data_IF_967535618197
#
_entry.id   IF_967535618197
#
_cell.length_a   1.000
_cell.length_b   1.000
_cell.length_c   1.000
_cell.angle_alpha   90.00
_cell.angle_beta   90.00
_cell.angle_gamma   90.00
#
_symmetry.space_group_name_H-M   'P 1'
#
loop_
_entity.id
_entity.type
_entity.pdbx_description
1 polymer ?
#
# COMPACT_ATOMS: atom_id res chain seq x y z
N UNK A 1 3.13 21.80 3.50
CA UNK A 1 3.00 20.87 4.55
C UNK A 1 0.95 20.55 4.79
N UNK A 2 0.47 19.73 4.46
CA UNK A 2 -0.80 20.21 4.60
C UNK A 2 -1.58 19.60 5.89
N UNK A 3 -1.67 21.25 6.81
CA UNK A 3 -2.35 20.91 7.96
C UNK A 3 -3.63 21.85 7.87
N UNK A 4 -4.20 21.64 6.58
CA UNK A 4 -5.67 22.06 6.44
C UNK A 4 -6.99 21.74 6.76
N UNK A 5 -7.36 21.73 7.86
CA UNK A 5 -8.81 20.91 8.56
C UNK A 5 -9.72 22.17 8.10
N UNK A 6 -9.72 22.94 7.00
CA UNK A 6 -10.55 24.37 6.13
C UNK A 6 -10.56 23.46 4.90
N UNK A 7 -12.05 23.46 4.22
CA UNK A 7 -12.48 22.26 3.05
C UNK A 7 -11.99 23.39 1.62
N UNK A 8 -11.73 25.04 1.80
CA UNK A 8 -11.62 25.38 0.61
C UNK A 8 -10.14 26.44 1.19
N UNK A 9 -9.28 26.70 0.23
CA UNK A 9 -8.04 27.25 0.52
C UNK A 9 -7.57 27.98 -0.68
N UNK A 10 -7.72 29.14 -0.72
CA UNK A 10 -7.64 30.39 -1.91
C UNK A 10 -6.31 30.15 -1.96
N UNK A 11 -5.53 30.26 -2.89
CA UNK A 11 -4.47 30.66 -4.05
C UNK A 11 -4.47 31.09 -4.92
N UNK A 12 -2.73 31.81 -5.47
CA UNK A 12 -2.94 32.17 -6.80
C UNK A 12 -2.03 31.11 -7.97
N UNK A 13 -2.35 31.04 -9.05
CA UNK A 13 -1.73 29.94 -10.00
C UNK A 13 -0.40 30.81 -10.17
N UNK A 14 1.11 29.90 -10.12
CA UNK A 14 1.85 30.60 -9.90
C UNK A 14 2.86 30.19 -11.42
N UNK A 15 2.31 29.23 -12.15
CA UNK A 15 2.96 28.61 -13.07
C UNK A 15 2.14 27.49 -13.72
N UNK A 16 1.76 27.15 -15.05
CA UNK A 16 1.31 26.51 -16.13
C UNK A 16 2.01 25.42 -16.99
N UNK A 17 2.01 24.48 -16.81
CA UNK A 17 2.98 23.94 -17.23
C UNK A 17 2.37 22.23 -18.20
N UNK A 18 2.75 22.15 -19.69
CA UNK A 18 2.35 21.36 -20.44
C UNK A 18 2.84 20.06 -20.55
N UNK A 19 4.12 19.94 -19.92
CA UNK A 19 5.04 18.60 -19.56
C UNK A 19 6.15 18.77 -20.54
N UNK A 20 5.83 19.87 -21.87
CA UNK A 20 7.18 20.18 -22.71
C UNK A 20 7.66 22.09 -22.38
N UNK A 21 6.43 22.58 -22.04
CA UNK A 21 6.80 23.77 -22.40
C UNK A 21 5.41 24.70 -20.96
N UNK A 22 5.95 26.09 -20.88
CA UNK A 22 5.37 26.76 -19.66
C UNK A 22 4.54 27.81 -21.09
N UNK A 23 3.32 27.90 -20.40
CA UNK A 23 2.26 28.55 -20.65
C UNK A 23 1.43 30.34 -19.54
N UNK A 24 1.46 30.67 -20.30
CA UNK A 24 0.82 31.89 -19.42
C UNK A 24 -0.82 32.18 -19.64
N UNK A 25 -1.82 30.86 -20.39
CA UNK A 25 -2.73 30.60 -20.22
C UNK A 25 -2.98 29.56 -20.62
N UNK A 26 -4.14 28.64 -19.99
CA UNK A 26 -4.44 27.21 -21.08
C UNK A 26 -5.95 27.51 -20.71
N UNK A 27 -6.30 27.11 -22.09
CA UNK A 27 -7.92 27.52 -22.40
C UNK A 27 -8.10 26.09 -23.46
N UNK A 28 -7.54 25.24 -23.44
CA UNK A 28 -7.48 23.61 -24.74
C UNK A 28 -8.04 22.26 -23.30
N UNK A 29 -8.47 21.71 -24.21
CA UNK A 29 -8.51 20.52 -23.20
C UNK A 29 -7.19 19.32 -23.70
N UNK A 30 -6.77 19.03 -22.88
CA UNK A 30 -5.37 18.03 -22.06
C UNK A 30 -5.27 18.01 -21.06
N UNK A 31 -4.25 17.55 -20.23
CA UNK A 31 -3.83 17.60 -19.13
C UNK A 31 -2.24 18.29 -18.98
N UNK A 32 -2.69 19.32 -17.98
CA UNK A 32 -1.54 20.25 -18.05
C UNK A 32 -1.24 20.05 -16.28
N UNK A 33 -0.16 20.41 -16.37
CA UNK A 33 0.22 21.03 -14.58
C UNK A 33 0.14 22.33 -14.14
N UNK A 34 -0.75 22.42 -13.32
CA UNK A 34 -0.86 23.76 -12.94
C UNK A 34 0.38 23.73 -11.14
N UNK A 35 0.89 24.61 -10.79
CA UNK A 35 1.86 25.08 -10.23
C UNK A 35 0.89 26.48 -9.32
N UNK A 36 1.04 25.96 -7.90
CA UNK A 36 0.17 27.15 -6.62
C UNK A 36 1.35 27.57 -5.70
N UNK A 37 0.76 29.28 -5.82
CA UNK A 37 1.83 29.55 -4.73
C UNK A 37 1.41 28.92 -3.31
N UNK A 38 0.39 28.57 -3.05
CA UNK A 38 0.26 27.77 -1.95
C UNK A 38 -1.16 26.40 -1.92
N UNK A 39 -0.93 25.16 -1.50
CA UNK A 39 -2.13 24.52 -1.92
C UNK A 39 -2.35 23.53 -0.48
N UNK A 40 -3.94 23.27 -0.39
CA UNK A 40 -4.44 22.20 0.63
C UNK A 40 -4.16 20.36 0.03
N UNK A 41 -3.50 20.22 -1.43
CA UNK A 41 -3.67 19.24 -1.88
C UNK A 41 -2.13 17.91 -1.34
N UNK A 42 -2.50 17.09 -1.28
CA UNK A 42 -0.94 16.37 -0.67
C UNK A 42 -0.70 15.55 -2.25
N UNK A 43 0.29 16.03 -2.34
CA UNK A 43 1.24 14.99 -3.16
C UNK A 43 2.08 13.41 -2.61
N UNK A 44 1.88 12.97 -4.12
CA UNK A 44 2.42 11.39 -3.94
C UNK A 44 3.64 11.89 -3.43
N UNK A 45 3.87 10.96 -1.91
CA UNK A 45 5.02 10.81 -1.58
C UNK A 45 5.44 10.46 0.23
N UNK A 46 6.71 9.49 0.29
CA UNK A 46 6.31 8.62 2.09
C UNK A 46 5.32 7.84 1.79
N UNK A 47 4.89 6.95 0.62
CA UNK A 47 4.16 5.76 0.22
C UNK A 47 2.94 6.43 0.45
N UNK A 48 2.32 7.66 1.02
CA UNK A 48 0.84 7.87 0.26
C UNK A 48 0.73 8.30 -1.11
N UNK A 49 -0.75 7.86 -1.62
CA UNK A 49 -0.99 7.92 -2.70
C UNK A 49 -1.42 10.04 -2.57
N UNK A 50 -1.39 10.63 -4.13
CA UNK A 50 -1.58 11.73 -4.19
C UNK A 50 -3.08 12.22 -4.38
N UNK A 51 -3.28 13.34 -3.64
CA UNK A 51 -5.05 13.90 -3.62
C UNK A 51 -5.60 13.73 -5.20
N UNK A 52 -6.93 14.23 -5.08
CA UNK A 52 -7.47 14.64 -6.13
C UNK A 52 -8.46 15.38 -6.03
N UNK A 53 -9.11 16.23 -6.89
CA UNK A 53 -10.04 17.11 -6.47
C UNK A 53 -10.68 17.89 -7.77
N UNK A 54 -10.80 19.47 -7.16
CA UNK A 54 -10.65 20.31 -8.19
C UNK A 54 -10.24 21.65 -7.88
N UNK A 55 -9.46 23.20 -8.59
CA UNK A 55 -8.98 23.98 -8.53
C UNK A 55 -10.37 25.00 -9.34
N UNK A 56 -11.09 25.54 -8.41
CA UNK A 56 -12.22 26.59 -8.70
C UNK A 56 -12.09 27.83 -8.63
N UNK A 57 -11.84 28.63 -10.04
CA UNK A 57 -12.02 29.82 -10.17
C UNK A 57 -12.97 30.56 -10.55
N UNK A 58 -13.12 31.92 -11.11
CA UNK A 58 -14.34 33.01 -11.63
C UNK A 58 -15.28 31.99 -12.12
N UNK A 59 -14.68 31.31 -13.12
CA UNK A 59 -15.48 30.77 -14.30
C UNK A 59 -15.28 29.77 -14.80
N UNK A 60 -13.98 28.86 -14.15
CA UNK A 60 -13.22 27.80 -14.91
C UNK A 60 -13.00 26.97 -13.70
N UNK A 61 -13.55 25.68 -14.00
CA UNK A 61 -13.22 24.60 -12.91
C UNK A 61 -12.30 23.79 -13.59
N UNK A 62 -10.93 23.28 -12.89
CA UNK A 62 -9.78 22.61 -13.45
C UNK A 62 -9.89 21.15 -12.29
N UNK A 63 -10.20 20.00 -13.07
CA UNK A 63 -10.32 18.85 -12.71
C UNK A 63 -8.96 18.68 -12.18
N UNK A 64 -8.35 18.06 -10.63
CA UNK A 64 -7.12 18.03 -10.81
C UNK A 64 -7.07 15.80 -9.98
N UNK A 65 -6.62 15.28 -11.28
CA UNK A 65 -6.45 13.98 -11.26
C UNK A 65 -5.38 13.15 -10.78
N UNK A 66 -4.13 14.15 -10.69
CA UNK A 66 -3.15 14.01 -9.91
C UNK A 66 -2.16 14.77 -9.48
N UNK A 67 -1.31 14.57 -8.32
CA UNK A 67 -0.47 15.66 -8.03
C UNK A 67 0.67 15.02 -7.55
N UNK A 68 1.64 15.51 -7.61
CA UNK A 68 3.13 15.36 -7.74
C UNK A 68 4.23 16.43 -7.35
N UNK A 69 5.73 15.92 -6.73
CA UNK A 69 6.11 16.37 -6.46
C UNK A 69 7.70 17.30 -7.50
N UNK A 70 7.80 17.70 -7.86
CA UNK A 70 8.56 17.62 -8.93
C UNK A 70 9.39 19.06 -8.94
N UNK A 71 11.04 18.53 -8.99
CA UNK A 71 11.94 20.30 -8.63
C UNK A 71 11.77 21.15 -7.70
N UNK A 72 11.25 20.22 -6.34
CA UNK A 72 10.60 20.96 -5.23
C UNK A 72 9.17 21.87 -5.35
N UNK A 73 8.91 21.93 -6.20
CA UNK A 73 7.75 22.39 -6.36
C UNK A 73 5.78 21.23 -6.09
N UNK A 74 4.88 21.70 -5.91
CA UNK A 74 3.93 20.74 -6.01
C UNK A 74 3.15 20.83 -6.88
N UNK A 75 3.10 20.17 -8.31
CA UNK A 75 2.78 19.81 -9.44
C UNK A 75 1.15 19.30 -9.28
N UNK A 76 0.05 20.28 -9.92
CA UNK A 76 -1.41 19.38 -10.11
C UNK A 76 -1.87 19.59 -11.44
N UNK A 77 -1.80 18.00 -11.40
CA UNK A 77 -2.12 17.46 -13.11
C UNK A 77 -3.68 17.37 -13.28
N UNK A 78 -3.95 17.91 -14.40
CA UNK A 78 -5.29 17.79 -14.67
C UNK A 78 -5.83 18.09 -15.69
N UNK A 79 -7.50 18.03 -16.29
CA UNK A 79 -7.67 19.32 -17.32
C UNK A 79 -8.91 19.88 -16.99
N UNK A 80 -9.72 20.63 -17.85
CA UNK A 80 -10.82 21.47 -17.37
C UNK A 80 -12.36 20.29 -17.53
N UNK A 81 -13.09 20.46 -16.21
CA UNK A 81 -14.11 19.83 -16.52
C UNK A 81 -15.48 20.34 -17.45
N UNK A 82 -15.34 20.90 -18.72
CA UNK A 82 -16.69 21.28 -19.41
C UNK A 82 -15.57 21.92 -20.96
N UNK A 83 -17.10 22.67 -21.03
CA UNK A 83 -16.88 23.11 -22.83
C UNK A 83 -16.03 24.88 -22.88
N UNK A 84 -16.15 24.81 -21.44
CA UNK A 84 -15.73 26.71 -21.36
C UNK A 84 -14.26 26.56 -19.87
N UNK A 85 -13.07 26.81 -20.10
CA UNK A 85 -12.32 26.58 -18.73
C UNK A 85 -10.84 27.69 -19.49
N UNK A 86 -10.94 28.73 -19.22
CA UNK A 86 -9.46 29.41 -19.06
C UNK A 86 -9.37 29.49 -17.90
N UNK A 87 -7.55 29.70 -17.35
CA UNK A 87 -6.72 29.46 -16.46
C UNK A 87 -5.93 30.31 -16.85
N UNK A 88 -5.59 31.30 -16.34
CA UNK A 88 -4.23 32.21 -16.47
C UNK A 88 -3.47 32.27 -15.36
N UNK A 89 -1.72 32.22 -15.35
CA UNK A 89 -0.98 32.88 -14.29
C UNK A 89 -1.49 34.33 -13.73
N UNK A 90 -1.45 34.07 -12.45
CA UNK A 90 -1.85 35.16 -11.82
C UNK A 90 -2.96 34.98 -11.24
N UNK A 91 -4.29 33.85 -11.64
CA UNK A 91 -5.49 33.92 -11.67
C UNK A 91 -5.77 33.40 -9.71
N UNK A 92 -6.96 33.73 -9.35
CA UNK A 92 -6.82 33.02 -7.77
C UNK A 92 -7.84 32.51 -8.39
N UNK A 93 -7.68 31.18 -7.88
CA UNK A 93 -8.57 29.64 -7.48
C UNK A 93 -8.82 29.12 -5.86
N UNK A 94 -9.61 28.55 -5.59
CA UNK A 94 -9.94 27.80 -4.51
C UNK A 94 -9.88 26.32 -4.95
N UNK A 95 -8.73 25.79 -4.04
CA UNK A 95 -8.43 23.97 -3.94
C UNK A 95 -9.46 23.51 -3.00
N UNK A 96 -10.05 22.67 -4.13
CA UNK A 96 -11.62 22.14 -3.20
C UNK A 96 -10.68 20.36 -3.57
N UNK A 97 -9.80 19.94 -2.14
CA UNK A 97 -10.08 18.65 -2.20
C UNK A 97 -10.62 17.65 -2.17
N UNK A 98 -10.98 16.61 -2.51
CA UNK A 98 -11.73 15.18 -2.25
C UNK A 98 -11.43 14.72 -0.96
N UNK A 99 -11.94 15.48 -0.35
CA UNK A 99 -11.54 15.11 1.23
C UNK A 99 -12.39 13.80 1.35
N UNK A 100 -13.74 13.31 0.82
CA UNK A 100 -14.50 12.01 1.45
C UNK A 100 -13.15 10.90 1.18
N UNK A 101 -12.48 11.05 -0.40
CA UNK A 101 -11.35 10.20 -0.80
C UNK A 101 -9.96 9.91 0.36
N UNK A 102 -10.01 11.33 0.52
CA UNK A 102 -8.84 11.64 1.63
C UNK A 102 -9.01 10.83 2.99
N UNK A 103 -10.31 10.50 3.38
CA UNK A 103 -11.07 10.13 4.85
C UNK A 103 -10.82 8.76 4.72
N UNK A 104 -10.83 7.83 3.32
CA UNK A 104 -10.39 6.63 3.15
C UNK A 104 -8.94 6.74 3.11
N UNK A 105 -7.95 7.66 2.99
CA UNK A 105 -6.74 7.00 2.73
C UNK A 105 -5.86 7.37 4.27
N UNK A 106 -6.18 8.62 5.07
CA UNK A 106 -5.54 9.02 6.42
C UNK A 106 -5.27 8.11 7.74
N UNK A 107 -6.65 7.40 7.54
CA UNK A 107 -6.87 6.22 8.78
C UNK A 107 -5.29 4.52 7.99
N UNK A 108 -5.56 4.49 6.59
CA UNK A 108 -4.58 3.94 6.20
C UNK A 108 -2.97 3.96 6.42
N UNK A 109 -3.00 5.53 6.40
CA UNK A 109 -1.66 6.27 6.75
C UNK A 109 -1.27 5.87 8.11
N UNK A 110 -2.32 6.34 9.34
CA UNK A 110 -1.89 6.22 10.63
C UNK A 110 -1.87 4.68 11.11
N UNK A 111 -2.81 3.89 10.88
CA UNK A 111 -2.58 2.28 10.87
C UNK A 111 -1.36 1.91 10.64
N UNK A 112 -0.80 2.70 9.41
CA UNK A 112 0.80 1.71 8.87
C UNK A 112 1.74 2.68 10.11
N UNK A 113 1.40 3.79 10.97
CA UNK A 113 2.48 3.88 11.92
C UNK A 113 2.50 3.18 13.64
N UNK A 114 1.04 2.76 13.49
CA UNK A 114 0.40 2.07 14.68
C UNK A 114 0.99 0.31 14.04
N UNK A 115 0.79 -0.33 13.18
CA UNK A 115 1.35 -1.71 12.43
C UNK A 115 3.60 -1.60 12.84
N UNK A 116 4.16 -1.02 12.38
CA UNK A 116 5.19 -0.22 11.97
C UNK A 116 5.58 -0.23 13.96
N UNK A 117 5.04 0.35 14.83
CA UNK A 117 5.21 0.04 16.15
C UNK A 117 4.96 -1.49 16.42
N UNK A 118 3.89 -1.77 16.40
CA UNK A 118 3.21 -3.12 16.47
C UNK A 118 4.35 -4.61 16.13
N UNK A 119 4.84 -4.41 14.88
CA UNK A 119 6.07 -5.35 14.50
C UNK A 119 7.24 -4.98 15.29
N UNK A 120 7.59 -4.31 15.74
CA UNK A 120 8.93 -3.50 16.67
C UNK A 120 8.79 -4.52 17.71
N UNK A 121 7.45 -3.92 18.42
CA UNK A 121 7.07 -4.50 19.81
C UNK A 121 6.98 -6.44 19.90
N UNK A 122 6.33 -6.77 18.71
CA UNK A 122 6.48 -8.27 18.86
C UNK A 122 7.45 -8.98 18.27
N UNK A 123 8.11 -8.19 17.22
CA UNK A 123 9.45 -9.02 16.07
C UNK A 123 10.24 -8.56 16.67
N UNK A 124 10.80 -7.49 17.69
CA UNK A 124 11.90 -6.86 17.98
C UNK A 124 12.63 -5.59 17.23
N UNK A 125 13.67 -5.02 17.64
CA UNK A 125 14.51 -3.75 16.74
C UNK A 125 15.09 -3.94 15.54
N UNK A 126 15.09 -5.16 15.10
CA UNK A 126 15.31 -5.51 13.97
C UNK A 126 14.78 -5.41 12.87
N UNK A 127 13.54 -5.25 12.79
CA UNK A 127 12.15 -4.77 12.27
C UNK A 127 12.34 -3.15 11.65
N UNK A 128 12.61 -3.24 10.29
CA UNK A 128 12.87 -1.37 9.90
C UNK A 128 11.93 -1.49 8.32
N UNK A 129 11.54 -0.47 7.99
CA UNK A 129 10.67 -0.04 6.84
C UNK A 129 11.84 -0.79 5.62
N UNK A 130 10.86 -0.89 5.00
CA UNK A 130 11.83 -1.33 3.59
C UNK A 130 10.75 -0.78 2.35
N UNK A 131 9.59 -0.38 2.44
CA UNK A 131 8.33 -0.03 1.81
C UNK A 131 7.07 0.65 2.21
N UNK A 132 6.72 0.88 1.85
CA UNK A 132 4.95 1.38 2.76
C UNK A 132 3.94 1.99 1.22
N UNK A 133 3.22 1.54 1.13
CA UNK A 133 2.16 1.85 0.38
C UNK A 133 0.61 2.36 0.82
N UNK A 134 -0.26 3.55 0.74
CA UNK A 134 -0.88 3.92 1.24
C UNK A 134 -2.26 4.41 0.38
N UNK A 135 -2.95 3.51 0.08
CA UNK A 135 -4.20 4.01 -0.79
C UNK A 135 -5.54 3.87 -0.12
N UNK A 136 -6.59 4.23 -0.57
CA UNK A 136 -8.05 4.53 -0.19
C UNK A 136 -8.41 3.44 0.30
N UNK A 137 -8.53 1.82 -0.81
CA UNK A 137 -8.40 0.65 -0.36
C UNK A 137 -8.14 -0.04 0.71
N UNK A 138 -6.83 0.21 0.94
CA UNK A 138 -6.17 -0.96 1.71
C UNK A 138 -4.27 0.05 1.81
N UNK A 139 -3.26 -0.73 2.93
CA UNK A 139 -2.22 0.02 3.26
C UNK A 139 -1.10 -1.61 2.49
N UNK A 140 0.25 -1.26 2.29
CA UNK A 140 1.10 -2.17 2.46
C UNK A 140 2.26 -1.81 3.29
N UNK A 141 2.62 -2.62 4.09
CA UNK A 141 3.96 -2.27 4.54
C UNK A 141 5.31 -3.54 4.28
N UNK A 142 6.13 -2.93 4.07
CA UNK A 142 7.44 -4.02 3.74
C UNK A 142 8.52 -3.78 4.72
N UNK A 143 9.05 -4.77 5.35
CA UNK A 143 9.65 -4.90 6.78
C UNK A 143 11.13 -5.84 6.84
N UNK A 144 11.93 -5.28 7.26
CA UNK A 144 12.80 -6.30 7.25
C UNK A 144 12.17 -7.71 8.19
N UNK A 145 12.51 -8.96 7.90
CA UNK A 145 12.56 -9.96 8.72
C UNK A 145 12.91 -11.60 7.99
N UNK A 146 13.95 -11.95 8.67
CA UNK A 146 14.72 -12.79 7.77
C UNK A 146 13.63 -14.52 7.37
N UNK A 147 12.67 -14.54 7.92
CA UNK A 147 11.96 -16.13 8.08
C UNK A 147 10.01 -15.40 8.05
N UNK A 148 9.15 -16.12 7.95
CA UNK A 148 8.08 -15.88 8.30
C UNK A 148 7.63 -15.80 9.67
N UNK A 149 6.16 -14.75 9.40
CA UNK A 149 5.74 -14.65 10.69
C UNK A 149 4.62 -15.54 11.56
N UNK A 150 5.21 -16.13 12.44
CA UNK A 150 4.23 -17.10 13.23
C UNK A 150 3.05 -16.13 13.07
N UNK A 151 1.99 -16.97 13.28
CA UNK A 151 0.43 -16.40 12.92
C UNK A 151 0.04 -15.97 14.49
N UNK A 152 0.56 -16.49 15.55
CA UNK A 152 0.06 -15.91 16.78
C UNK A 152 0.86 -14.49 17.28
N UNK A 153 1.68 -14.40 16.42
CA UNK A 153 2.63 -13.13 16.41
C UNK A 153 2.00 -12.37 15.67
N UNK A 154 1.24 -12.41 14.65
CA UNK A 154 0.22 -11.68 13.58
C UNK A 154 -0.89 -11.16 14.36
N UNK A 155 -1.27 -12.21 15.15
CA UNK A 155 -2.74 -12.13 15.82
C UNK A 155 -2.54 -10.82 16.44
N UNK A 156 -1.10 -11.31 17.57
CA UNK A 156 -0.68 -10.32 18.60
C UNK A 156 -0.60 -9.05 18.05
N UNK A 157 0.31 -8.74 16.72
CA UNK A 157 0.89 -7.44 16.10
C UNK A 157 -0.59 -6.90 16.01
N UNK A 158 -1.92 -7.41 15.01
CA UNK A 158 -3.06 -6.77 14.63
C UNK A 158 -3.52 -6.69 16.02
N UNK A 159 -3.82 -7.35 17.42
CA UNK A 159 -4.45 -7.23 18.31
C UNK A 159 -3.83 -5.37 18.78
N UNK A 160 -2.30 -5.22 18.78
CA UNK A 160 -1.71 -4.38 19.14
C UNK A 160 -2.26 -2.84 18.74
N UNK A 161 -2.43 -3.37 17.27
CA UNK A 161 -3.25 -1.71 16.46
C UNK A 161 -4.67 -2.02 16.83
N UNK A 162 -5.56 -2.69 16.54
CA UNK A 162 -6.93 -2.78 17.41
C UNK A 162 -7.08 -2.10 18.63
N UNK A 163 -6.18 -2.40 20.08
CA UNK A 163 -5.96 -1.69 21.19
C UNK A 163 -5.80 -0.41 21.11
N UNK A 164 -4.91 0.13 20.34
CA UNK A 164 -4.87 1.27 20.12
C UNK A 164 -5.97 2.30 19.45
N UNK A 165 -6.68 1.89 18.64
CA UNK A 165 -7.86 2.37 17.68
C UNK A 165 -9.17 2.50 18.99
N UNK A 166 -9.03 0.94 19.96
CA UNK A 166 -10.30 0.91 21.15
C UNK A 166 -9.55 1.89 22.25
N UNK A 167 -8.54 2.35 22.45
CA UNK A 167 -8.03 3.36 23.22
C UNK A 167 -8.35 5.17 23.07
N UNK A 168 -8.64 5.09 21.61
CA UNK A 168 -8.78 6.52 20.96
C UNK A 168 -7.91 7.39 21.51
N UNK A 169 -6.50 7.07 20.82
CA UNK A 169 -5.95 8.48 21.44
C UNK A 169 -5.66 9.22 19.95
N UNK A 170 -5.52 10.61 20.66
CA UNK A 170 -5.50 11.62 19.61
C UNK A 170 -4.07 11.17 19.27
N UNK A 171 -3.33 11.88 17.65
CA UNK A 171 -2.52 11.98 16.48
C UNK A 171 -1.96 13.14 16.55
N UNK A 172 -0.81 13.41 17.19
CA UNK A 172 -0.52 14.78 17.27
C UNK A 172 0.89 15.18 15.70
N UNK A 173 0.73 16.03 15.80
CA UNK A 173 2.27 16.35 14.75
C UNK A 173 2.95 17.99 14.86
N UNK A 174 3.66 17.82 14.59
CA UNK A 174 4.94 19.13 14.73
C UNK A 174 5.63 19.24 13.83
N UNK A 175 6.31 20.55 13.58
CA UNK A 175 7.89 21.07 12.95
C UNK A 175 8.97 21.25 13.89
N UNK A 176 10.07 21.06 13.74
CA UNK A 176 11.43 20.59 14.52
C UNK A 176 12.47 20.70 13.83
N UNK A 177 13.36 21.21 14.72
CA UNK A 177 14.43 20.98 13.55
C UNK A 177 14.67 19.51 13.64
N UNK A 178 15.66 19.16 12.61
CA UNK A 178 16.27 17.99 12.58
C UNK A 178 16.83 17.03 13.88
N UNK A 179 17.53 18.69 14.24
CA UNK A 179 18.58 17.50 14.95
C UNK A 179 17.97 17.60 16.18
N UNK A 180 16.98 18.01 16.74
CA UNK A 180 15.77 18.02 18.11
C UNK A 180 15.20 16.84 17.92
N UNK A 181 14.32 16.68 16.55
CA UNK A 181 13.56 15.27 16.28
C UNK A 181 14.56 13.91 16.91
N UNK A 182 15.45 13.88 16.13
CA UNK A 182 16.65 12.70 16.20
C UNK A 182 17.58 12.23 17.22
N UNK A 183 17.02 13.21 18.48
CA UNK A 183 16.81 13.04 20.24
C UNK A 183 15.73 12.15 20.22
N UNK A 184 14.68 11.93 20.26
CA UNK A 184 13.44 11.41 20.48
C UNK A 184 13.91 9.67 20.90
N UNK A 185 13.78 9.29 21.70
CA UNK A 185 14.13 8.07 22.19
C UNK A 185 12.90 7.11 21.09
N UNK A 186 13.30 6.19 20.60
CA UNK A 186 12.17 5.05 20.05
C UNK A 186 11.92 5.71 18.33
N UNK A 187 11.89 7.04 18.43
CA UNK A 187 11.20 8.09 16.92
C UNK A 187 12.42 6.80 16.27
N UNK A 188 11.16 6.79 15.03
CA UNK A 188 11.28 6.39 13.99
C UNK A 188 11.75 7.10 12.59
N UNK A 189 12.83 6.63 12.07
CA UNK A 189 12.89 7.18 10.32
C UNK A 189 13.68 6.51 9.76
N UNK A 190 12.73 6.44 8.31
CA UNK A 190 13.25 5.78 7.35
C UNK A 190 14.99 5.58 7.29
N UNK A 191 15.80 4.30 7.24
CA UNK A 191 16.78 4.11 7.06
C UNK A 191 17.05 4.91 5.17
N UNK A 192 18.01 6.07 5.39
CA UNK A 192 18.54 5.92 3.84
C UNK A 192 17.93 7.03 3.27
N UNK A 193 16.65 7.69 3.99
CA UNK A 193 15.94 8.71 3.27
C UNK A 193 16.83 9.73 4.02
N UNK A 194 16.58 11.14 3.21
CA UNK A 194 16.77 12.66 3.19
C UNK A 194 15.95 13.30 4.07
N UNK A 195 15.83 13.83 4.84
CA UNK A 195 14.85 14.57 5.26
C UNK A 195 15.26 15.98 5.16
N UNK A 196 14.19 16.89 5.49
CA UNK A 196 14.88 18.27 5.15
C UNK A 196 14.72 18.72 6.61
N UNK A 197 15.33 19.83 6.94
CA UNK A 197 15.04 20.99 7.99
C UNK A 197 14.55 21.99 7.50
N UNK A 198 13.17 22.36 8.48
CA UNK A 198 12.76 21.28 9.48
C UNK A 198 12.25 20.13 9.39
N UNK A 199 11.97 19.68 9.65
CA UNK A 199 10.95 17.83 9.56
C UNK A 199 10.03 18.01 10.61
N UNK A 200 8.71 17.77 10.30
CA UNK A 200 7.93 17.22 10.97
C UNK A 200 7.86 15.80 11.55
N UNK A 201 7.44 15.38 12.64
CA UNK A 201 7.61 14.19 14.04
C UNK A 201 5.76 14.38 14.00
N UNK A 202 5.50 13.19 14.31
CA UNK A 202 3.97 12.86 14.58
C UNK A 202 4.17 11.78 15.67
N UNK A 203 3.23 11.85 16.28
CA UNK A 203 2.84 11.16 17.58
C UNK A 203 1.75 10.56 17.74
N UNK A 204 1.48 9.42 18.35
CA UNK A 204 0.41 8.60 18.68
C UNK A 204 0.28 8.38 20.24
N UNK A 205 -0.98 9.37 20.78
CA UNK A 205 -1.37 9.30 22.35
C UNK A 205 -0.65 10.44 23.43
N UNK A 206 0.83 10.76 22.59
CA UNK A 206 1.11 11.75 22.93
C UNK A 206 1.45 12.75 22.26
N UNK A 207 1.80 14.40 23.06
CA UNK A 207 2.10 15.90 22.25
C UNK A 207 3.27 15.40 21.61
N UNK A 208 4.02 16.14 20.69
CA UNK A 208 5.27 16.24 19.96
C UNK A 208 5.79 17.10 20.86
N UNK A 209 5.45 17.89 21.48
CA UNK A 209 5.73 18.64 22.59
C UNK A 209 6.73 18.49 23.60
N UNK A 210 5.83 17.59 24.32
CA UNK A 210 6.60 16.57 25.35
C UNK A 210 7.77 15.56 25.42
N UNK A 211 7.73 15.22 23.99
CA UNK A 211 8.73 14.20 23.45
C UNK A 211 9.61 15.25 23.28
N UNK A 212 9.80 16.62 22.55
CA UNK A 212 10.95 17.62 22.41
C UNK A 212 11.32 17.98 23.78
N UNK A 213 10.31 18.03 24.91
CA UNK A 213 11.10 18.93 25.82
C UNK A 213 12.05 18.02 26.50
N UNK A 214 11.84 16.58 26.84
CA UNK A 214 12.69 15.73 27.12
C UNK A 214 13.41 14.53 26.59
N UNK A 215 13.37 14.50 25.09
CA UNK A 215 13.43 13.59 24.12
C UNK A 215 14.29 12.42 24.17
N UNK A 216 15.36 12.58 25.68
CA UNK A 216 15.87 11.04 25.57
C UNK A 216 15.48 10.11 26.89
N UNK A 217 13.97 10.45 27.54
CA UNK A 217 12.94 9.52 27.85
C UNK A 217 13.03 8.12 27.58
N UNK A 218 12.82 7.38 28.79
CA UNK A 218 13.36 5.94 28.10
C UNK A 218 11.70 5.50 27.91
N UNK A 219 10.58 6.39 28.08
CA UNK A 219 9.32 6.23 28.06
C UNK A 219 9.06 6.39 26.69
N UNK A 220 9.71 7.02 25.90
CA UNK A 220 9.21 7.35 24.71
C UNK A 220 9.34 6.33 23.55
N UNK A 221 9.78 4.89 23.81
CA UNK A 221 10.24 3.98 22.91
C UNK A 221 8.76 2.99 22.90
N UNK A 222 8.10 3.31 23.69
CA UNK A 222 6.61 2.40 23.61
C UNK A 222 5.77 3.61 23.25
N UNK A 223 5.79 4.75 22.39
CA UNK A 223 5.15 5.36 21.41
C UNK A 223 5.14 5.20 19.89
N UNK A 224 4.21 4.90 19.71
CA UNK A 224 4.45 5.33 18.17
C UNK A 224 4.80 6.88 17.67
N UNK A 225 6.34 7.23 17.57
CA UNK A 225 6.57 8.18 16.61
C UNK A 225 7.38 7.81 15.56
N UNK A 226 7.35 9.19 14.51
CA UNK A 226 7.95 8.67 13.22
C UNK A 226 7.82 10.65 12.99
N UNK A 227 9.10 10.21 11.81
CA UNK A 227 9.18 11.19 11.08
C UNK A 227 8.40 10.98 9.22
N UNK A 228 7.25 11.83 9.67
CA UNK A 228 5.94 11.81 9.16
C UNK A 228 5.59 13.11 8.44
N UNK A 229 5.52 13.33 7.22
CA UNK A 229 4.77 14.71 6.15
C UNK A 229 3.48 14.52 5.67
N UNK A 230 2.72 13.30 6.36
CA UNK A 230 1.48 12.74 5.61
C UNK A 230 0.40 12.70 6.00
N UNK A 231 -0.84 12.95 5.79
CA UNK A 231 -1.95 13.39 6.30
C UNK A 231 -2.59 12.13 7.41
N UNK A 232 -2.71 12.29 7.97
CA UNK A 232 -3.18 11.67 9.68
C UNK A 232 -4.73 12.04 10.16
N UNK A 233 -5.57 10.76 10.64
CA UNK A 233 -6.48 11.15 11.36
C UNK A 233 -6.09 11.71 12.61
N UNK A 234 -7.25 12.35 12.78
CA UNK A 234 -6.88 13.28 14.31
C UNK A 234 -6.82 12.65 15.70
N UNK A 235 -7.91 11.76 15.57
CA UNK A 235 -7.66 10.60 16.96
C UNK A 235 -7.53 8.89 16.10
N UNK A 236 -7.45 7.90 17.11
CA UNK A 236 -7.17 6.58 16.10
C UNK A 236 -8.87 5.70 16.17
N UNK A 237 -9.78 6.44 16.90
CA UNK A 237 -11.03 5.82 16.48
C UNK A 237 -11.62 6.18 15.05
N UNK A 238 -11.24 6.97 14.68
CA UNK A 238 -11.53 7.07 13.12
C UNK A 238 -11.42 6.50 11.98
N UNK A 239 -10.14 5.38 12.51
CA UNK A 239 -10.12 3.96 12.10
C UNK A 239 -10.89 3.12 11.74
N UNK A 240 -11.79 2.82 13.21
CA UNK A 240 -13.11 2.11 13.40
C UNK A 240 -12.44 0.77 13.78
N UNK A 241 -11.87 0.38 13.09
CA UNK A 241 -10.93 -1.37 12.83
C UNK A 241 -9.76 -1.06 11.95
N UNK A 242 -9.31 -2.02 12.22
CA UNK A 242 -7.86 -2.71 11.61
C UNK A 242 -7.94 -3.95 11.52
N UNK A 243 -7.82 -4.33 9.89
CA UNK A 243 -7.64 -5.84 9.55
C UNK A 243 -6.41 -6.43 8.68
N UNK A 244 -5.57 -7.30 9.28
CA UNK A 244 -4.51 -7.84 8.23
C UNK A 244 -4.78 -8.59 7.65
N UNK A 245 -4.83 -8.27 6.48
CA UNK A 245 -5.25 -9.19 4.78
C UNK A 245 -4.30 -10.41 4.66
N UNK A 246 -2.90 -9.76 4.67
CA UNK A 246 -1.77 -11.09 4.39
C UNK A 246 -0.73 -10.78 4.96
N UNK A 247 0.13 -11.82 5.32
CA UNK A 247 1.69 -11.95 4.99
C UNK A 247 2.49 -12.20 4.13
N UNK A 248 3.40 -11.32 3.38
CA UNK A 248 4.50 -12.77 2.43
C UNK A 248 5.46 -12.38 2.34
N UNK A 249 6.49 -12.97 2.04
CA UNK A 249 7.95 -12.76 1.25
C UNK A 249 8.15 -12.30 0.07
N UNK A 250 8.44 -11.22 0.01
CA UNK A 250 8.98 -10.55 -1.37
C UNK A 250 10.44 -10.23 -1.86
N UNK A 251 11.32 -10.59 -0.90
CA UNK A 251 12.59 -10.77 -1.27
C UNK A 251 13.51 -11.25 -0.38
N UNK A 252 14.69 -11.52 -0.24
CA UNK A 252 15.53 -12.04 0.33
C UNK A 252 15.63 -10.96 1.70
N UNK A 253 14.90 -11.53 2.78
CA UNK A 253 15.08 -10.80 4.42
C UNK A 253 13.89 -10.07 4.25
N UNK A 254 13.30 -9.30 3.37
CA UNK A 254 12.11 -8.78 3.44
C UNK A 254 10.78 -9.40 3.31
N UNK A 255 9.81 -8.79 4.23
CA UNK A 255 8.06 -9.44 4.23
C UNK A 255 7.34 -8.18 4.69
N UNK A 256 6.14 -8.34 3.43
CA UNK A 256 5.11 -7.48 3.62
C UNK A 256 3.91 -7.86 4.00
N UNK A 257 3.49 -6.93 4.93
CA UNK A 257 1.67 -6.64 5.10
C UNK A 257 0.68 -6.13 4.40
N UNK A 258 -0.38 -6.83 3.95
CA UNK A 258 -1.02 -5.99 3.45
C UNK A 258 -2.43 -6.04 4.75
N UNK A 259 -2.91 -4.39 4.93
CA UNK A 259 -3.99 -4.22 5.66
C UNK A 259 -5.04 -3.88 5.66
N UNK A 260 -5.94 -3.09 6.00
CA UNK A 260 -7.33 -2.40 5.70
C UNK A 260 -7.81 -1.88 6.77
N UNK A 261 -8.54 -0.94 6.88
CA UNK A 261 -8.95 -0.16 7.92
C UNK A 261 -10.38 0.27 7.46
N UNK A 262 -11.53 0.81 8.58
CA UNK A 262 -12.83 1.54 8.84
C UNK A 262 -13.74 0.09 7.55
N UNK A 263 -14.44 0.58 7.14
CA UNK A 263 -15.63 -0.45 6.61
C UNK A 263 -14.67 -1.52 5.99
N UNK A 264 -13.82 -1.35 4.82
CA UNK A 264 -13.10 -2.51 4.44
C UNK A 264 -12.71 -3.58 5.76
N UNK A 265 -12.29 -2.67 6.65
CA UNK A 265 -11.70 -4.43 7.66
C UNK A 265 -13.01 -4.36 8.38
N UNK A 266 -14.16 -3.67 8.84
CA UNK A 266 -15.29 -4.54 9.65
C UNK A 266 -15.75 -4.85 8.30
N UNK A 267 -15.75 -5.54 6.73
CA UNK A 267 -16.24 -6.40 6.15
C UNK A 267 -15.21 -7.80 6.21
N UNK A 268 -14.34 -7.47 6.03
CA UNK A 268 -13.12 -8.32 6.34
C UNK A 268 -12.96 -8.98 7.75
N UNK A 269 -13.54 -8.71 8.87
CA UNK A 269 -13.61 -9.13 10.15
C UNK A 269 -15.06 -10.16 10.07
N UNK A 270 -16.20 -9.55 9.54
CA UNK A 270 -17.28 -10.21 9.40
C UNK A 270 -17.21 -11.24 8.55
N UNK A 271 -16.32 -11.47 7.40
CA UNK A 271 -16.19 -12.42 6.59
C UNK A 271 -15.61 -13.33 7.34
N UNK A 272 -14.29 -13.08 8.13
CA UNK A 272 -13.70 -14.03 8.75
C UNK A 272 -14.36 -15.04 10.02
N UNK A 273 -15.35 -14.17 10.63
CA UNK A 273 -15.82 -14.56 11.67
C UNK A 273 -16.95 -16.03 10.92
N UNK A 274 -17.81 -15.25 9.62
CA UNK A 274 -18.18 -15.93 8.86
C UNK A 274 -17.38 -17.65 8.50
N UNK A 275 -16.17 -17.46 7.95
CA UNK A 275 -16.00 -18.72 7.47
C UNK A 275 -15.39 -19.54 8.81
N UNK A 276 -14.97 -18.98 9.94
CA UNK A 276 -14.82 -19.81 10.88
C UNK A 276 -16.10 -20.59 11.34
N UNK A 277 -16.85 -19.56 11.64
CA UNK A 277 -18.34 -20.49 11.99
C UNK A 277 -18.55 -21.80 10.83
N UNK A 278 -18.30 -21.59 9.48
CA UNK A 278 -18.64 -22.80 8.10
C UNK A 278 -17.64 -23.42 8.64
N UNK A 279 -16.27 -23.34 8.66
CA UNK A 279 -14.96 -24.21 9.07
C UNK A 279 -15.59 -25.35 10.39
N UNK A 280 -15.95 -24.63 11.95
CA UNK A 280 -16.50 -25.58 12.56
C UNK A 280 -17.75 -26.25 12.61
N UNK A 281 -18.46 -25.87 12.03
CA UNK A 281 -19.78 -26.80 11.16
C UNK A 281 -19.16 -27.43 10.57
N UNK A 282 -18.40 -27.45 9.69
CA UNK A 282 -17.59 -28.27 8.97
C UNK A 282 -17.01 -29.38 9.80
N UNK A 283 -16.47 -29.43 10.69
CA UNK A 283 -15.83 -30.33 11.70
C UNK A 283 -16.53 -30.91 12.48
N UNK A 284 -17.93 -30.56 12.70
CA UNK A 284 -18.98 -31.48 13.14
C UNK A 284 -19.99 -31.84 12.43
N UNK A 285 -19.62 -32.00 11.12
CA UNK A 285 -20.59 -33.08 10.25
C UNK A 285 -19.62 -34.66 10.37
N UNK A 286 -20.03 -35.81 10.34
CA UNK A 286 -19.54 -37.08 10.74
C UNK A 286 -19.12 -37.41 9.40
N UNK A 287 -18.16 -37.94 9.36
CA UNK A 287 -17.12 -38.99 8.53
C UNK A 287 -17.63 -39.07 6.76
N UNK A 288 -18.95 -38.89 6.76
CA UNK A 288 -19.23 -39.16 5.30
C UNK A 288 -19.17 -37.87 4.56
N UNK A 289 -19.00 -36.37 5.12
CA UNK A 289 -18.23 -35.52 4.34
C UNK A 289 -16.78 -35.32 4.08
N UNK A 290 -15.85 -36.42 5.21
CA UNK A 290 -14.48 -36.79 5.07
C UNK A 290 -14.22 -37.72 3.71
N UNK A 291 -14.87 -38.46 3.74
CA UNK A 291 -15.07 -39.58 2.91
C UNK A 291 -15.26 -39.32 1.07
N UNK A 292 -16.65 -38.53 1.39
CA UNK A 292 -17.19 -37.06 0.09
C UNK A 292 -15.64 -36.75 -0.60
N UNK A 293 -14.98 -35.88 0.24
CA UNK A 293 -13.65 -35.51 0.43
C UNK A 293 -12.59 -36.18 -0.47
N UNK A 294 -12.01 -37.29 0.25
CA UNK A 294 -11.10 -38.12 -0.21
C UNK A 294 -11.31 -38.36 -1.02
N UNK A 295 -12.72 -38.48 -1.75
CA UNK A 295 -13.31 -39.85 -3.63
C UNK A 295 -13.22 -38.91 -4.48
N UNK A 296 -13.62 -37.37 -3.89
CA UNK A 296 -13.99 -36.07 -4.82
C UNK A 296 -12.81 -35.40 -5.30
N UNK A 297 -11.40 -35.24 -4.67
CA UNK A 297 -10.35 -34.22 -4.32
C UNK A 297 -10.85 -33.09 -3.94
N UNK A 298 -11.78 -32.44 -3.80
CA UNK A 298 -12.93 -31.44 -3.47
C UNK A 298 -12.86 -31.23 -1.82
N UNK A 299 -11.93 -30.36 -1.42
CA UNK A 299 -11.63 -30.11 -0.01
C UNK A 299 -13.43 -29.97 0.61
N UNK A 300 -13.09 -30.76 2.09
CA UNK A 300 -14.04 -30.56 2.56
C UNK A 300 -15.42 -29.22 2.95
N UNK A 301 -14.64 -28.16 3.09
CA UNK A 301 -15.21 -27.10 3.19
C UNK A 301 -15.92 -26.96 1.71
N UNK A 302 -15.51 -27.19 0.59
CA UNK A 302 -16.39 -26.67 -0.85
C UNK A 302 -17.33 -27.87 -0.69
N UNK A 303 -16.83 -29.31 0.30
CA UNK A 303 -18.69 -30.17 -0.22
C UNK A 303 -19.27 -29.43 0.62
N UNK A 304 -18.90 -29.60 1.80
CA UNK A 304 -19.63 -28.87 2.92
C UNK A 304 -20.50 -27.30 3.10
N UNK A 305 -20.16 -26.56 2.11
CA UNK A 305 -20.77 -25.47 1.82
C UNK A 305 -20.82 -24.97 0.24
N UNK A 306 -20.50 -26.19 -0.74
CA UNK A 306 -20.50 -25.62 -2.01
C UNK A 306 -19.97 -24.32 -2.61
N UNK A 307 -19.03 -23.73 -1.81
CA UNK A 307 -18.69 -22.37 -1.92
C UNK A 307 -16.72 -22.45 -2.14
N UNK A 308 -15.84 -21.98 -3.01
CA UNK A 308 -14.57 -21.75 -2.73
C UNK A 308 -14.17 -20.92 -1.88
N UNK A 309 -13.56 -21.17 -1.12
CA UNK A 309 -12.66 -20.45 0.06
C UNK A 309 -12.14 -19.07 0.09
N UNK A 310 -12.88 -18.35 -0.02
CA UNK A 310 -12.24 -16.53 0.16
C UNK A 310 -11.66 -16.21 1.34
N UNK A 311 -10.13 -16.22 1.44
CA UNK A 311 -8.85 -15.69 1.80
C UNK A 311 -8.17 -16.47 3.40
N UNK A 312 -6.85 -16.41 3.75
CA UNK A 312 -6.90 -17.41 4.60
C UNK A 312 -5.90 -16.33 6.04
N UNK A 313 -6.27 -16.29 7.25
CA UNK A 313 -5.28 -16.48 8.00
C UNK A 313 -5.75 -17.16 9.40
N UNK A 314 -7.17 -16.96 9.60
CA UNK A 314 -8.01 -17.36 11.12
C UNK A 314 -7.02 -18.62 11.69
N UNK A 315 -6.77 -19.36 10.75
CA UNK A 315 -7.79 -21.21 10.87
C UNK A 315 -6.18 -21.78 10.96
N UNK A 316 -4.95 -21.52 10.51
CA UNK A 316 -3.88 -22.38 10.16
C UNK A 316 -2.94 -22.84 11.41
N UNK A 317 -2.93 -21.16 12.46
CA UNK A 317 -1.57 -21.87 13.15
C UNK A 317 -2.23 -21.29 14.36
N UNK A 318 -3.31 -22.18 14.43
CA UNK A 318 -3.97 -22.13 15.93
C UNK A 318 -3.82 -23.84 16.63
N UNK A 319 -3.91 -24.57 15.54
CA UNK A 319 -4.74 -26.29 15.58
C UNK A 319 -3.95 -26.64 16.95
N UNK A 320 -3.95 -26.79 18.24
CA UNK A 320 -4.05 -28.19 18.92
C UNK A 320 -4.97 -29.13 19.12
N UNK A 321 -5.42 -29.75 17.74
CA UNK A 321 -6.24 -30.68 17.98
C UNK A 321 -4.99 -31.98 17.63
N UNK A 322 -6.18 -33.62 18.39
CA UNK A 322 -5.36 -34.47 18.52
C UNK A 322 -4.78 -35.41 17.06
N UNK A 323 -5.33 -35.38 16.14
CA UNK A 323 -5.36 -35.74 15.25
C UNK A 323 -4.37 -35.55 14.10
N UNK A 324 -3.80 -36.08 13.51
CA UNK A 324 -2.59 -36.53 12.53
C UNK A 324 -3.30 -35.72 11.22
N UNK A 325 -4.72 -36.27 10.59
CA UNK A 325 -4.99 -35.89 9.37
C UNK A 325 -5.45 -34.18 9.79
N UNK A 326 -5.95 -34.05 10.34
CA UNK A 326 -6.47 -32.11 10.99
C UNK A 326 -4.77 -31.74 10.61
N UNK A 327 -4.13 -31.84 11.18
CA UNK A 327 -2.66 -31.23 10.64
C UNK A 327 -2.34 -31.36 9.03
N UNK A 328 -2.50 -32.19 8.70
CA UNK A 328 -2.35 -32.56 7.34
C UNK A 328 -3.10 -31.61 6.49
N UNK A 329 -4.44 -31.72 6.67
CA UNK A 329 -5.83 -30.71 6.12
C UNK A 329 -5.17 -29.55 6.11
N UNK A 330 -4.57 -28.60 7.55
CA UNK A 330 -4.17 -27.90 7.59
C UNK A 330 -2.80 -27.05 6.50
N UNK A 331 -1.61 -28.29 6.39
CA UNK A 331 -0.52 -28.26 5.53
C UNK A 331 -1.17 -28.13 4.51
N UNK A 332 -1.95 -29.05 4.27
CA UNK A 332 -2.37 -29.20 2.26
C UNK A 332 -3.62 -27.73 2.03
N UNK A 333 -4.12 -27.03 3.39
CA UNK A 333 -4.95 -25.62 2.85
C UNK A 333 -3.73 -24.36 2.51
N UNK A 334 -2.11 -24.58 3.19
CA UNK A 334 -1.29 -23.42 3.36
C UNK A 334 -1.05 -23.87 1.76
N UNK A 335 -0.75 -24.80 1.22
CA UNK A 335 -0.62 -25.03 -0.17
C UNK A 335 -0.67 -24.87 -1.11
N UNK A 336 -2.08 -25.24 -0.93
CA UNK A 336 -3.55 -24.55 -1.73
C UNK A 336 -4.05 -22.94 -1.95
N UNK A 337 -3.53 -22.15 -0.52
CA UNK A 337 -3.75 -21.04 -0.80
C UNK A 337 -2.95 -19.96 -1.34
N UNK A 338 -1.51 -20.27 -1.74
CA UNK A 338 -0.52 -19.46 -2.81
C UNK A 338 -1.26 -19.77 -4.49
N UNK A 339 -2.16 -21.17 -4.33
CA UNK A 339 -2.92 -21.08 -5.59
C UNK A 339 -4.24 -19.94 -5.53
N UNK A 340 -4.82 -20.14 -5.01
CA UNK A 340 -5.63 -18.97 -4.78
C UNK A 340 -5.62 -17.30 -4.84
N UNK A 341 -4.53 -17.19 -4.06
CA UNK A 341 -3.52 -15.91 -4.37
C UNK A 341 -3.23 -15.64 -5.89
N UNK A 342 -3.11 -16.37 -6.54
CA UNK A 342 -2.72 -16.52 -8.10
C UNK A 342 -3.98 -16.30 -8.78
N UNK A 343 -5.12 -17.13 -8.66
CA UNK A 343 -6.09 -16.43 -9.05
C UNK A 343 -7.02 -15.00 -8.76
N UNK A 344 -6.79 -14.39 -7.57
CA UNK A 344 -7.01 -13.16 -7.66
C UNK A 344 -6.12 -12.03 -8.30
N UNK A 345 -4.72 -12.22 -8.22
CA UNK A 345 -4.42 -11.86 -9.17
C UNK A 345 -4.59 -11.58 -10.39
N UNK A 346 -5.14 -12.33 -10.99
CA UNK A 346 -5.42 -12.75 -12.65
C UNK A 346 -7.13 -12.23 -12.68
N UNK A 347 -7.93 -11.48 -11.73
CA UNK A 347 -9.08 -10.98 -11.99
C UNK A 347 -9.44 -9.46 -11.53
N UNK A 348 -8.26 -9.05 -11.32
CA UNK A 348 -7.69 -7.43 -11.16
C UNK A 348 -8.07 -6.61 -12.74
N UNK A 349 -8.10 -7.36 -13.92
CA UNK A 349 -8.97 -6.57 -14.96
C UNK A 349 -10.15 -6.99 -14.90
N UNK A 350 -10.65 -7.58 -14.62
CA UNK A 350 -12.46 -7.64 -14.66
C UNK A 350 -13.35 -7.08 -14.32
N UNK A 351 -12.96 -5.51 -13.73
CA UNK A 351 -13.86 -4.38 -13.12
C UNK A 351 -13.79 -3.10 -13.57
N UNK A 352 -13.23 -2.86 -14.81
CA UNK A 352 -13.28 -2.17 -16.25
C UNK A 352 -14.22 -2.61 -17.11
N UNK A 353 -14.87 -2.92 -17.60
CA UNK A 353 -16.13 -1.81 -18.65
C UNK A 353 -17.37 -2.40 -18.93
N UNK A 354 -18.53 -1.68 -18.88
CA UNK A 354 -19.84 -2.63 -19.40
C UNK A 354 -20.39 -2.39 -20.67
N UNK A 355 -19.45 -1.37 -21.64
CA UNK A 355 -20.11 -0.76 -22.90
C UNK A 355 -18.69 -1.08 -24.25
N UNK A 356 -18.15 -2.17 -24.43
CA UNK A 356 -17.26 -3.01 -25.37
C UNK A 356 -17.88 -4.10 -26.36
N UNK A 357 -17.98 -3.45 -27.46
CA UNK A 357 -18.60 -4.47 -28.36
C UNK A 357 -17.24 -5.33 -29.27
N UNK A 358 -15.65 -5.09 -28.41
CA UNK A 358 -14.67 -5.64 -29.40
C UNK A 358 -14.71 -7.54 -28.16
N UNK A 359 -15.34 -7.87 -27.96
CA UNK A 359 -15.39 -9.05 -26.76
C UNK A 359 -14.47 -10.25 -27.65
N UNK A 360 -14.09 -10.12 -28.70
CA UNK A 360 -13.91 -11.30 -29.71
C UNK A 360 -12.46 -11.60 -29.36
N UNK A 361 -11.87 -10.52 -28.99
CA UNK A 361 -10.10 -11.23 -29.83
C UNK A 361 -9.13 -10.86 -28.51
N UNK A 362 -9.36 -10.64 -27.02
CA UNK A 362 -8.84 -10.50 -26.22
C UNK A 362 -8.31 -11.58 -25.51
N UNK A 363 -6.56 -11.99 -26.29
CA UNK A 363 -5.92 -12.53 -25.12
C UNK A 363 -4.88 -12.05 -24.70
N UNK A 364 -4.86 -11.91 -23.52
CA UNK A 364 -4.06 -11.43 -22.37
C UNK A 364 -3.49 -10.05 -21.82
N UNK A 365 -3.83 -9.70 -20.82
CA UNK A 365 -2.84 -8.48 -19.57
C UNK A 365 -2.20 -8.88 -18.58
N UNK A 366 -0.92 -8.91 -18.41
CA UNK A 366 -0.22 -9.57 -17.60
C UNK A 366 -0.10 -9.53 -15.83
N UNK A 367 0.23 -10.83 -15.32
CA UNK A 367 1.39 -11.19 -14.54
C UNK A 367 3.09 -10.99 -15.05
N UNK A 368 4.21 -10.92 -14.47
CA UNK A 368 4.91 -10.64 -15.62
C UNK A 368 5.74 -12.42 -15.36
N UNK A 369 5.72 -12.99 -16.48
CA UNK A 369 6.68 -14.56 -16.73
C UNK A 369 7.23 -14.21 -18.09
N UNK A 370 8.25 -14.63 -18.26
CA UNK A 370 9.06 -14.87 -19.57
C UNK A 370 8.98 -16.26 -19.72
N UNK A 371 8.01 -16.81 -20.36
CA UNK A 371 7.94 -17.92 -21.06
C UNK A 371 8.01 -17.32 -22.19
N UNK A 372 9.20 -17.33 -22.63
CA UNK A 372 10.13 -17.20 -24.19
C UNK A 372 9.38 -18.45 -24.87
N UNK A 373 8.83 -17.61 -26.13
CA UNK A 373 8.12 -18.76 -26.83
C UNK A 373 9.57 -19.47 -27.07
N UNK A 374 9.12 -20.55 -27.75
CA UNK A 374 10.77 -21.12 -28.62
C UNK A 374 10.91 -20.16 -29.81
N UNK A 375 11.52 -19.49 -29.69
CA UNK A 375 12.54 -18.83 -30.51
C UNK A 375 13.70 -19.21 -30.72
N UNK A 376 14.17 -19.36 -32.25
CA UNK A 376 15.36 -19.56 -32.28
C UNK A 376 16.19 -18.12 -32.24
N UNK A 377 17.33 -18.16 -31.93
CA UNK A 377 18.38 -17.08 -31.68
C UNK A 377 18.40 -16.68 -33.15
N UNK A 378 18.24 -15.45 -33.55
CA UNK A 378 18.44 -14.69 -34.60
C UNK A 378 19.79 -14.84 -35.12
N UNK A 379 20.99 -14.35 -33.92
CA UNK A 379 21.74 -13.36 -33.29
C UNK A 379 22.21 -13.33 -32.05
N UNK A 380 23.91 -13.50 -31.88
CA UNK A 380 23.98 -12.84 -30.74
C UNK A 380 25.14 -11.43 -30.93
N UNK A 381 24.55 -10.57 -30.47
CA UNK A 381 24.88 -8.96 -30.47
C UNK A 381 26.16 -8.65 -29.91
N UNK A 382 26.81 -8.92 -28.38
CA UNK A 382 27.16 -8.89 -27.30
C UNK A 382 27.07 -9.99 -26.34
N UNK A 383 28.68 -10.28 -25.37
CA UNK A 383 28.85 -11.24 -24.53
C UNK A 383 29.90 -10.56 -23.66
N UNK A 384 29.51 -10.81 -22.67
CA UNK A 384 30.60 -10.47 -21.21
C UNK A 384 30.93 -11.58 -20.67
N UNK A 385 32.06 -11.92 -20.06
CA UNK A 385 32.68 -12.24 -19.66
C UNK A 385 33.02 -11.40 -18.26
N UNK A 386 32.49 -12.25 -17.14
CA UNK A 386 32.02 -11.67 -15.48
C UNK A 386 33.34 -12.89 -14.82
N UNK A 387 34.22 -12.22 -14.73
CA UNK A 387 35.56 -12.91 -13.90
C UNK A 387 34.82 -12.17 -12.21
N UNK A 388 35.02 -13.37 -11.54
CA UNK A 388 35.02 -13.75 -9.67
C UNK A 388 36.34 -13.82 -8.89
N UNK A 389 36.15 -13.30 -7.89
CA UNK A 389 37.30 -13.74 -7.13
C UNK A 389 36.25 -14.87 -6.15
N UNK A 390 37.57 -15.95 -6.15
CA UNK A 390 37.91 -17.27 -6.19
C UNK A 390 37.67 -18.55 -6.97
N UNK A 391 37.47 -19.79 -6.40
CA UNK A 391 37.71 -21.32 -7.15
C UNK A 391 37.05 -21.59 -8.08
N UNK A 392 35.39 -20.61 -8.48
CA UNK A 392 34.73 -21.34 -8.97
C UNK A 392 34.64 -20.75 -10.45
N UNK A 393 33.92 -21.79 -11.46
CA UNK A 393 34.17 -21.07 -13.39
C UNK A 393 33.53 -19.57 -13.94
N UNK A 394 34.26 -18.88 -14.11
CA UNK A 394 33.84 -17.35 -15.06
C UNK A 394 32.31 -17.96 -15.74
N UNK A 395 31.05 -17.47 -15.68
CA UNK A 395 30.51 -17.14 -16.42
C UNK A 395 30.02 -16.00 -17.78
N UNK A 396 29.69 -16.40 -18.97
CA UNK A 396 29.60 -15.78 -20.16
C UNK A 396 28.40 -15.24 -19.93
N UNK A 397 28.02 -14.11 -19.71
CA UNK A 397 26.53 -13.63 -20.44
C UNK A 397 26.99 -13.12 -21.89
N UNK A 398 25.35 -13.61 -22.81
CA UNK A 398 25.07 -12.65 -23.99
C UNK A 398 23.97 -11.97 -24.04
N UNK A 399 24.25 -11.19 -24.65
CA UNK A 399 23.23 -10.04 -25.38
C UNK A 399 22.84 -10.34 -26.60
N UNK A 400 21.29 -11.42 -27.08
CA UNK A 400 20.46 -11.87 -27.82
C UNK A 400 19.50 -10.98 -28.33
N UNK A 401 19.41 -10.91 -29.85
CA UNK A 401 18.04 -11.06 -30.35
C UNK A 401 17.56 -12.16 -31.16
N UNK A 402 16.38 -11.97 -30.73
CA UNK A 402 15.37 -13.09 -31.08
C UNK A 402 14.89 -12.97 -32.37
N UNK A 403 14.52 -14.45 -32.80
CA UNK A 403 14.25 -14.25 -34.83
C UNK A 403 12.83 -13.60 -34.40
N UNK A 404 12.33 -12.48 -35.27
CA UNK A 404 11.00 -12.17 -34.97
C UNK A 404 10.27 -11.07 -34.46
N UNK A 405 11.37 -10.52 -33.80
CA UNK A 405 11.47 -9.81 -32.54
C UNK A 405 12.05 -8.30 -32.90
N UNK A 406 11.42 -7.00 -32.58
CA UNK A 406 11.31 -5.91 -32.87
C UNK A 406 13.06 -5.45 -32.31
N UNK A 407 13.46 -4.62 -32.96
CA UNK A 407 15.14 -4.12 -32.16
C UNK A 407 15.22 -3.26 -30.92
N UNK A 408 13.61 -3.07 -30.55
CA UNK A 408 13.54 -2.24 -29.38
C UNK A 408 13.59 -3.75 -28.10
N UNK A 409 13.42 -4.67 -28.72
CA UNK A 409 13.17 -5.95 -27.52
C UNK A 409 14.46 -6.88 -27.66
N UNK A 410 15.53 -6.21 -28.15
CA UNK A 410 17.32 -7.23 -27.15
C UNK A 410 17.23 -7.47 -25.51
N UNK A 411 17.04 -8.41 -24.99
CA UNK A 411 17.21 -8.93 -23.93
C UNK A 411 18.59 -9.71 -23.81
#
# INVERSE_FOLDING_TARGET
>A
MCIFTNPDHETVVRAIYTGSEFLDTVDTSGDVGLVLESTSFYAEQGGQIFDTGSLEGLLSKFQVTNVQVYGGFVLHIGSFSGVIGRISVGDNVVCKVDYERRALIAPNHTCTHMLNFALREVLGNHVDQKGSIVLPEKLRFDFSHGKPVEADKLRRIESIVNEQIEAELDVFGKEATLADAKRINGLRAVFGEVYPDPVRVVAIGQKVEDLLADPENEKWSSISAELCGGTHISNTREAKAFALLSEEGIAKGIRRITAVTTGYANDALKLAKQLEQEVDDAAKKEGSVLEESESTGVSPFEIATRQQPITPHTLAVGYKGPSLAAFKFAKGWHEKSDMARTYLERLGPYHKDVEDPSRGEARRAPTAITVVPKCDVDEIMAHWVIPRRGSHPSYVEYLIKWKGAPNSEAS
#
